data_IF_045231528718
#
_entry.id   IF_045231528718
#
_cell.length_a   1.000
_cell.length_b   1.000
_cell.length_c   1.000
_cell.angle_alpha   90.00
_cell.angle_beta   90.00
_cell.angle_gamma   90.00
#
_symmetry.space_group_name_H-M   'P 1'
#
loop_
_entity.id
_entity.type
_entity.pdbx_description
1 polymer ?
#
# COMPACT_ATOMS: atom_id res chain seq x y z
N UNK A 1 0.63 -0.13 15.85
CA UNK A 1 0.32 -0.58 14.70
C UNK A 1 0.00 -2.43 14.79
N UNK A 2 0.62 -3.43 15.67
CA UNK A 2 0.55 -5.13 15.27
C UNK A 2 -1.13 -4.88 15.93
N UNK A 3 -1.18 -4.77 16.70
CA UNK A 3 -3.30 -4.29 17.11
C UNK A 3 -3.75 -4.13 15.94
N UNK A 4 -3.43 -3.01 15.16
CA UNK A 4 -4.97 -2.65 14.11
C UNK A 4 -4.42 -3.67 12.91
N UNK A 5 -3.47 -3.46 12.11
CA UNK A 5 -2.91 -5.12 11.57
C UNK A 5 -3.57 -6.27 11.71
N UNK A 6 -3.69 -7.11 13.06
CA UNK A 6 -4.23 -8.23 13.38
C UNK A 6 -5.39 -7.81 13.08
N UNK A 7 -5.84 -6.76 13.36
CA UNK A 7 -7.64 -6.85 13.68
C UNK A 7 -8.48 -6.86 12.08
N UNK A 8 -7.56 -6.20 11.10
CA UNK A 8 -7.65 -6.41 9.47
C UNK A 8 -7.76 -7.55 9.10
N UNK A 9 -5.97 -8.56 9.36
CA UNK A 9 -5.94 -9.49 8.99
C UNK A 9 -6.98 -10.51 9.32
N UNK A 10 -7.57 -10.27 10.82
CA UNK A 10 -8.69 -11.71 11.75
C UNK A 10 -10.24 -10.95 10.81
N UNK A 11 -10.22 -10.36 10.54
CA UNK A 11 -11.99 -10.08 9.93
C UNK A 11 -11.43 -10.27 8.44
N UNK A 12 -10.45 -10.07 7.67
CA UNK A 12 -10.30 -10.60 6.13
C UNK A 12 -10.92 -12.15 6.38
N UNK A 13 -9.77 -12.69 7.06
CA UNK A 13 -10.09 -14.46 7.95
C UNK A 13 -11.43 -15.11 7.76
N UNK A 14 -11.96 -14.25 8.73
CA UNK A 14 -13.48 -14.39 9.15
C UNK A 14 -14.41 -14.29 8.16
N UNK A 15 -14.61 -13.15 7.11
CA UNK A 15 -15.66 -12.09 6.42
C UNK A 15 -15.42 -12.59 4.83
N UNK A 16 -13.82 -12.30 4.42
CA UNK A 16 -13.68 -12.48 3.26
C UNK A 16 -12.12 -13.01 2.93
N UNK A 17 -12.55 -14.36 3.21
CA UNK A 17 -11.58 -15.94 2.91
C UNK A 17 -10.65 -14.82 1.67
N UNK A 18 -10.62 -15.28 0.94
CA UNK A 18 -10.15 -15.06 -0.49
C UNK A 18 -9.62 -13.62 -0.80
N UNK A 19 -9.52 -12.25 -0.27
CA UNK A 19 -8.55 -11.71 0.11
C UNK A 19 -8.03 -11.75 1.02
N UNK A 20 -8.26 -12.49 2.17
CA UNK A 20 -7.29 -12.41 3.16
C UNK A 20 -6.11 -13.54 2.44
N UNK A 21 -6.30 -14.57 1.75
CA UNK A 21 -5.44 -15.42 0.75
C UNK A 21 -4.29 -14.59 -0.24
N UNK A 22 -4.93 -13.10 -0.41
CA UNK A 22 -4.10 -12.26 -1.36
C UNK A 22 -2.54 -11.73 -0.65
N UNK A 23 -2.80 -11.75 0.52
CA UNK A 23 -1.95 -11.03 1.73
C UNK A 23 -0.44 -12.48 1.45
N UNK A 24 0.27 -11.51 1.46
CA UNK A 24 1.90 -11.97 1.19
C UNK A 24 2.09 -12.22 2.76
N UNK A 25 3.29 -13.12 2.59
CA UNK A 25 3.53 -13.57 4.62
C UNK A 25 4.12 -12.23 4.73
N UNK A 26 5.22 -12.51 5.69
CA UNK A 26 6.29 -11.27 6.59
C UNK A 26 7.27 -11.27 5.36
N UNK A 27 8.01 -10.09 5.01
CA UNK A 27 9.40 -9.89 4.57
C UNK A 27 10.21 -10.43 5.73
N UNK A 28 11.30 -10.89 4.85
CA UNK A 28 12.47 -11.67 4.91
C UNK A 28 13.50 -10.54 5.42
N UNK A 29 14.76 -10.74 5.84
CA UNK A 29 15.83 -9.65 6.12
C UNK A 29 16.27 -9.30 4.78
N UNK A 30 16.54 -10.08 3.35
CA UNK A 30 16.66 -9.94 2.19
C UNK A 30 16.02 -8.64 1.50
N UNK A 31 14.42 -9.04 1.73
CA UNK A 31 13.40 -8.22 1.29
C UNK A 31 13.81 -6.20 2.26
N UNK A 32 14.21 -6.49 3.18
CA UNK A 32 14.33 -5.10 3.76
C UNK A 32 15.26 -4.93 3.51
N UNK A 33 16.23 -5.32 3.21
CA UNK A 33 17.72 -5.15 2.95
C UNK A 33 17.66 -4.80 1.48
N UNK A 34 17.31 -5.19 0.65
CA UNK A 34 16.67 -4.47 -0.92
C UNK A 34 15.91 -3.37 -1.35
N UNK A 35 14.77 -3.68 0.13
CA UNK A 35 14.43 -1.54 -0.11
C UNK A 35 15.15 -1.08 0.37
N UNK A 36 15.88 -1.10 1.29
CA UNK A 36 17.09 -0.68 1.95
C UNK A 36 18.04 0.29 0.69
N UNK A 37 18.27 -0.68 0.12
CA UNK A 37 18.91 -0.30 -1.07
C UNK A 37 18.58 0.83 -2.52
N UNK A 38 17.18 -0.26 -2.50
CA UNK A 38 16.37 0.95 -3.48
C UNK A 38 15.99 2.18 -3.18
N UNK A 39 15.81 2.42 -1.83
CA UNK A 39 15.72 3.79 -1.54
C UNK A 39 16.51 4.69 -1.00
N UNK A 40 18.16 3.94 -0.88
CA UNK A 40 19.33 4.89 -0.70
C UNK A 40 19.36 5.64 0.39
N UNK A 41 18.16 4.87 1.41
CA UNK A 41 18.54 5.12 3.17
C UNK A 41 18.02 3.65 3.78
N UNK A 42 17.99 3.74 5.28
CA UNK A 42 17.53 2.68 5.90
C UNK A 42 15.70 2.98 6.32
N UNK A 43 15.43 1.68 6.05
CA UNK A 43 14.01 1.64 6.09
C UNK A 43 13.58 1.96 7.57
N UNK A 44 12.75 2.76 7.31
CA UNK A 44 11.95 3.52 8.89
C UNK A 44 11.69 2.40 9.86
N UNK A 45 11.44 2.06 10.92
CA UNK A 45 11.76 1.25 12.02
C UNK A 45 9.85 0.64 12.14
N UNK A 46 9.08 1.96 11.79
CA UNK A 46 7.83 1.86 11.63
C UNK A 46 7.03 0.63 10.02
N UNK A 47 8.01 1.33 9.16
CA UNK A 47 7.38 0.43 8.30
C UNK A 47 8.15 -1.09 7.94
N UNK A 48 9.16 -1.08 8.26
CA UNK A 48 9.78 -2.10 8.27
C UNK A 48 9.28 -3.03 9.33
N UNK A 49 8.42 -2.82 10.54
CA UNK A 49 7.17 -3.59 11.64
C UNK A 49 6.37 -3.86 10.81
N UNK A 50 5.73 -2.94 9.66
CA UNK A 50 4.99 -3.38 9.15
C UNK A 50 4.86 -4.21 8.28
N UNK A 51 6.19 -4.44 7.43
CA UNK A 51 6.78 -5.39 6.32
C UNK A 51 6.73 -6.61 6.82
N UNK A 52 7.30 -6.83 7.97
CA UNK A 52 7.71 -7.84 8.98
C UNK A 52 6.30 -8.34 9.25
N UNK A 53 5.23 -7.59 9.38
CA UNK A 53 3.91 -8.53 9.60
C UNK A 53 3.45 -8.88 8.52
N UNK A 54 3.50 -8.62 7.40
CA UNK A 54 2.67 -8.77 5.96
C UNK A 54 3.92 -7.67 4.91
N UNK A 55 4.43 -8.49 3.83
CA UNK A 55 4.98 -8.05 2.97
C UNK A 55 4.11 -7.50 1.29
N UNK A 56 2.63 -6.97 1.72
CA UNK A 56 2.16 -6.81 0.40
C UNK A 56 1.01 -7.28 -0.11
N UNK A 57 0.23 -7.26 -0.73
CA UNK A 57 -0.65 -8.18 -0.91
C UNK A 57 -1.30 -8.70 -2.27
N UNK A 58 0.04 -9.09 -2.95
CA UNK A 58 0.29 -9.44 -4.11
C UNK A 58 0.43 -11.09 -4.00
N UNK A 59 -0.05 -12.05 -3.89
CA UNK A 59 0.12 -13.28 -3.40
C UNK A 59 -0.27 -13.80 -4.26
N UNK A 60 -1.87 -13.55 -4.95
CA UNK A 60 -2.47 -13.81 -6.18
C UNK A 60 -2.39 -13.37 -7.61
N UNK A 61 -0.94 -12.10 -7.64
CA UNK A 61 -0.89 -11.27 -8.85
C UNK A 61 -0.13 -12.78 -9.61
N UNK A 62 -0.27 -12.62 -11.33
CA UNK A 62 0.10 -12.95 -12.03
C UNK A 62 0.83 -12.22 -12.83
N UNK A 63 1.67 -13.11 -13.64
CA UNK A 63 2.38 -12.54 -14.81
C UNK A 63 1.58 -12.43 -16.17
N UNK A 64 1.83 -11.42 -17.15
CA UNK A 64 0.88 -11.75 -18.47
C UNK A 64 2.56 -11.03 -19.40
N UNK A 65 2.80 -11.90 -20.80
CA UNK A 65 3.67 -11.28 -21.86
C UNK A 65 2.33 -10.54 -22.27
N UNK A 66 3.22 -9.14 -22.58
CA UNK A 66 2.67 -7.89 -23.63
C UNK A 66 2.52 -7.70 -24.41
N UNK A 67 2.09 -7.19 -25.52
CA UNK A 67 2.42 -7.26 -26.87
C UNK A 67 3.82 -6.53 -27.56
N UNK A 68 4.50 -6.28 -26.89
CA UNK A 68 5.69 -5.11 -26.83
C UNK A 68 7.02 -6.60 -26.39
N UNK A 69 6.52 -7.48 -26.52
CA UNK A 69 7.49 -8.79 -25.62
C UNK A 69 8.12 -9.04 -24.12
N UNK A 70 7.05 -7.74 -23.28
CA UNK A 70 7.61 -7.85 -22.53
C UNK A 70 7.12 -8.94 -20.72
N UNK A 71 7.27 -8.97 -19.94
CA UNK A 71 6.09 -9.83 -19.32
C UNK A 71 6.11 -8.55 -18.14
N UNK A 72 5.14 -8.23 -17.76
CA UNK A 72 4.25 -7.71 -16.27
C UNK A 72 3.32 -8.13 -15.86
N UNK A 73 3.32 -7.45 -14.25
CA UNK A 73 2.29 -8.00 -13.56
C UNK A 73 0.71 -8.09 -14.07
N UNK A 74 -0.10 -8.79 -13.76
CA UNK A 74 -1.40 -8.65 -13.40
C UNK A 74 -1.95 -8.76 -12.43
N UNK A 75 -2.31 -7.78 -11.87
CA UNK A 75 -2.63 -7.73 -10.12
C UNK A 75 -4.27 -8.49 -10.04
N UNK A 76 -4.05 -9.06 -8.81
CA UNK A 76 -5.60 -9.50 -8.73
C UNK A 76 -6.50 -8.78 -7.63
N UNK A 77 -7.76 -8.90 -8.31
CA UNK A 77 -8.72 -7.77 -7.36
C UNK A 77 -8.57 -8.12 -6.23
N UNK A 78 -8.22 -9.47 -5.32
CA UNK A 78 -8.52 -10.00 -4.19
C UNK A 78 -7.50 -8.71 -3.27
N UNK A 79 -6.41 -8.69 -3.54
CA UNK A 79 -5.46 -7.47 -3.27
C UNK A 79 -5.95 -6.41 -2.61
N UNK A 80 -7.35 -6.22 -3.36
CA UNK A 80 -7.63 -4.58 -2.95
C UNK A 80 -8.65 -4.59 -1.38
N UNK A 81 -7.68 -4.17 -0.69
CA UNK A 81 -8.15 -5.06 0.71
C UNK A 81 -8.65 -3.37 1.37
N UNK A 82 -8.01 -2.19 0.83
CA UNK A 82 -8.78 -0.89 1.23
C UNK A 82 -9.06 0.14 0.52
N UNK A 83 -10.32 1.12 1.45
CA UNK A 83 -10.75 2.15 0.40
C UNK A 83 -10.44 2.56 -0.76
N UNK A 84 -11.21 2.61 -1.90
CA UNK A 84 -11.03 3.35 -2.99
C UNK A 84 -9.73 2.44 -3.96
N UNK A 85 -10.35 1.47 -3.86
CA UNK A 85 -9.67 0.18 -4.91
C UNK A 85 -8.31 0.34 -4.68
N UNK A 86 -7.71 0.44 -3.43
CA UNK A 86 -6.27 0.69 -2.86
C UNK A 86 -5.70 -0.60 -1.91
N UNK A 87 -4.06 -1.04 -2.39
CA UNK A 87 -3.34 -2.22 -2.10
C UNK A 87 -2.49 -2.04 -1.38
N UNK A 88 -2.01 -2.89 -0.22
CA UNK A 88 -0.87 -2.90 0.45
C UNK A 88 0.57 -3.26 -0.80
N UNK A 89 1.66 -2.81 -0.39
CA UNK A 89 3.01 -2.58 -1.14
C UNK A 89 3.94 -3.72 -0.24
N UNK A 90 4.41 -4.55 -1.03
CA UNK A 90 5.49 -5.30 -0.37
C UNK A 90 7.15 -4.68 -1.24
N UNK A 91 7.93 -4.96 -0.15
CA UNK A 91 9.36 -4.01 -0.51
C UNK A 91 9.39 -4.19 -1.78
N UNK A 92 9.56 -5.20 -2.91
CA UNK A 92 9.56 -5.20 -4.15
C UNK A 92 9.12 -3.57 -4.79
N UNK A 93 7.70 -3.86 -4.71
CA UNK A 93 6.65 -2.87 -5.06
C UNK A 93 7.35 -1.43 -4.59
N UNK A 94 7.56 -1.29 -3.18
CA UNK A 94 7.80 -0.16 -2.97
C UNK A 94 9.19 0.38 -3.47
N UNK A 95 9.98 -0.42 -3.73
CA UNK A 95 11.54 0.11 -4.35
C UNK A 95 11.17 0.44 -5.58
N UNK A 96 9.94 -0.10 -6.33
CA UNK A 96 9.52 0.30 -8.07
C UNK A 96 8.55 1.37 -7.72
N UNK A 97 8.08 1.50 -6.92
CA UNK A 97 7.53 2.79 -7.07
C UNK A 97 8.04 4.16 -6.67
N UNK A 98 8.85 4.00 -5.60
CA UNK A 98 9.85 4.98 -5.39
C UNK A 98 10.79 5.41 -6.59
N UNK A 99 11.05 4.90 -7.27
CA UNK A 99 11.92 4.74 -8.48
C UNK A 99 11.55 5.82 -9.49
N UNK A 100 10.30 5.15 -9.44
CA UNK A 100 9.07 5.57 -10.58
C UNK A 100 8.81 7.22 -10.21
N UNK A 101 8.36 7.56 -9.16
CA UNK A 101 8.57 8.66 -8.31
C UNK A 101 9.13 9.47 -8.98
N UNK A 102 10.98 9.57 -8.53
CA UNK A 102 11.48 9.55 -8.42
C UNK A 102 12.30 10.24 -9.80
N UNK A 103 12.29 9.06 -11.06
CA UNK A 103 12.44 9.25 -12.09
C UNK A 103 11.30 9.92 -12.81
N UNK A 104 10.26 10.12 -12.37
CA UNK A 104 8.89 11.39 -13.04
C UNK A 104 9.63 12.55 -12.18
N UNK A 105 10.24 12.64 -11.23
CA UNK A 105 10.06 14.21 -10.78
C UNK A 105 11.59 14.83 -11.82
N UNK A 106 12.79 13.79 -11.68
CA UNK A 106 13.89 14.23 -12.36
C UNK A 106 13.42 15.05 -14.26
N UNK A 107 12.64 13.97 -14.89
CA UNK A 107 12.10 14.22 -16.35
C UNK A 107 11.23 15.26 -16.45
N UNK A 108 10.43 15.79 -15.55
CA UNK A 108 9.20 16.66 -15.69
C UNK A 108 9.90 18.11 -15.29
N UNK A 109 11.04 17.66 -14.34
CA UNK A 109 11.41 19.35 -13.73
C UNK A 109 10.07 19.35 -12.50
N UNK A 110 9.46 18.61 -11.65
CA UNK A 110 8.34 18.77 -10.92
C UNK A 110 8.61 18.75 -9.49
N UNK A 111 9.50 20.10 -9.50
CA UNK A 111 10.44 20.31 -8.28
C UNK A 111 8.91 20.32 -7.11
N UNK A 112 9.48 19.50 -5.99
CA UNK A 112 8.69 19.52 -4.96
C UNK A 112 7.13 18.32 -4.58
N UNK A 113 7.43 17.79 -6.32
CA UNK A 113 5.96 16.71 -6.44
C UNK A 113 5.92 15.71 -5.81
N UNK A 114 7.33 14.95 -5.91
CA UNK A 114 7.43 14.57 -4.92
C UNK A 114 8.84 14.20 -3.76
N UNK A 115 8.87 14.22 -2.51
CA UNK A 115 9.79 14.39 -1.65
C UNK A 115 10.89 13.29 -1.60
N UNK A 116 12.33 13.46 -1.36
CA UNK A 116 12.98 12.38 -1.35
C UNK A 116 12.57 11.17 0.05
N UNK A 117 11.92 12.00 0.91
CA UNK A 117 11.66 11.29 2.42
C UNK A 117 10.61 10.38 2.13
N UNK A 118 9.65 10.53 1.02
CA UNK A 118 8.37 9.97 0.76
C UNK A 118 8.56 8.64 0.86
N UNK A 119 8.27 7.62 0.93
CA UNK A 119 8.28 6.18 0.83
C UNK A 119 6.55 5.92 0.61
N UNK A 120 6.02 5.24 -0.96
CA UNK A 120 4.67 4.89 -0.77
C UNK A 120 4.77 3.30 -0.08
N UNK A 121 3.35 2.64 0.49
CA UNK A 121 3.00 2.22 1.43
C UNK A 121 2.07 1.86 0.77
N UNK A 122 0.89 2.08 0.36
CA UNK A 122 -0.40 1.89 -0.04
C UNK A 122 -0.46 2.84 -1.30
N UNK A 123 -1.21 2.27 -2.22
CA UNK A 123 -1.36 2.73 -3.77
C UNK A 123 -2.80 1.79 -4.41
N UNK A 124 -3.08 2.62 -4.85
CA UNK A 124 -4.39 2.59 -6.02
C UNK A 124 -3.99 1.26 -6.41
N UNK A 125 -5.15 0.55 -7.24
CA UNK A 125 -5.17 -0.65 -7.93
C UNK A 125 -4.39 -0.72 -8.93
N UNK A 126 -4.69 0.17 -10.02
CA UNK A 126 -3.56 0.33 -11.28
C UNK A 126 -2.62 0.73 -10.99
N UNK A 127 -1.90 1.27 -9.60
CA UNK A 127 -0.25 1.53 -9.43
C UNK A 127 0.02 2.77 -10.38
N UNK A 128 -0.87 3.65 -10.20
CA UNK A 128 -0.82 4.85 -11.38
C UNK A 128 -0.88 5.81 -10.32
N UNK A 129 -1.29 6.86 -9.84
CA UNK A 129 -0.96 8.23 -9.28
C UNK A 129 -1.49 7.97 -7.57
N UNK A 130 -2.10 7.85 -7.35
CA UNK A 130 -2.92 7.83 -5.74
C UNK A 130 -2.73 6.81 -4.76
N UNK A 131 -2.40 7.11 -3.63
CA UNK A 131 -1.81 6.58 -2.73
C UNK A 131 -1.36 7.12 -1.01
N UNK A 132 -0.64 6.81 -0.50
CA UNK A 132 -0.21 6.54 1.05
C UNK A 132 1.33 6.51 1.23
N UNK A 133 2.28 7.48 1.50
CA UNK A 133 3.48 7.41 1.82
C UNK A 133 3.77 7.96 3.14
N UNK A 134 4.70 7.22 3.57
CA UNK A 134 5.20 7.62 4.85
C UNK A 134 6.00 8.40 4.87
N UNK A 135 5.94 9.87 5.25
CA UNK A 135 7.18 11.34 4.96
C UNK A 135 8.36 10.66 6.53
N UNK A 136 9.49 10.40 5.58
CA UNK A 136 10.51 9.98 6.95
C UNK A 136 11.25 10.94 7.24
N UNK A 137 10.92 12.52 6.42
CA UNK A 137 11.97 13.57 6.50
C UNK A 137 11.28 14.40 7.98
N UNK A 138 9.98 14.28 8.47
CA UNK A 138 9.23 14.65 9.61
C UNK A 138 9.41 13.90 10.89
N UNK A 139 9.95 14.44 11.88
CA UNK A 139 9.39 13.15 13.00
C UNK A 139 8.04 12.87 12.98
N UNK A 140 7.95 12.01 13.99
CA UNK A 140 6.76 11.19 14.04
C UNK A 140 6.12 10.26 12.45
N UNK A 141 6.91 10.74 11.93
CA UNK A 141 6.26 9.41 10.41
C UNK A 141 5.30 9.69 9.85
N UNK A 142 4.58 10.55 9.75
CA UNK A 142 3.04 11.41 9.22
C UNK A 142 2.88 10.28 8.26
N UNK A 143 1.77 10.30 7.90
CA UNK A 143 1.19 9.62 6.43
C UNK A 143 0.47 10.50 5.71
N UNK A 144 1.23 10.88 4.25
CA UNK A 144 0.77 12.11 3.34
C UNK A 144 -0.07 11.14 2.29
N UNK A 145 -1.31 11.69 1.76
CA UNK A 145 -1.71 11.24 0.53
C UNK A 145 -1.28 11.88 -0.47
N UNK A 146 -1.07 10.95 -1.57
CA UNK A 146 -0.37 11.82 -2.85
C UNK A 146 -1.90 11.26 -4.33
N UNK A 147 -1.95 12.01 -4.94
CA UNK A 147 -2.87 11.99 -5.97
C UNK A 147 -2.00 13.04 -7.26
N UNK A 148 -2.51 12.71 -8.27
CA UNK A 148 -2.07 13.01 -9.55
C UNK A 148 -2.87 14.81 -9.57
N UNK A 149 -1.76 15.74 -9.82
CA UNK A 149 -1.87 16.81 -9.78
C UNK A 149 -2.81 17.78 -8.33
N UNK A 150 -2.32 16.65 -7.40
CA UNK A 150 -3.14 17.28 -5.91
C UNK A 150 -1.46 17.78 -5.11
N UNK A 151 -1.28 18.72 -4.39
CA UNK A 151 -1.30 18.90 -3.32
C UNK A 151 -0.91 18.13 -1.78
N UNK A 152 0.19 17.12 -1.82
CA UNK A 152 -0.08 16.37 -0.97
C UNK A 152 -0.38 16.91 0.90
N UNK A 153 -1.81 15.91 0.80
CA UNK A 153 -1.79 16.17 2.40
C UNK A 153 -1.52 15.62 3.57
N UNK A 154 -1.73 15.88 4.81
CA UNK A 154 -1.43 14.78 5.58
C UNK A 154 -3.11 13.98 5.92
N UNK A 155 -2.83 12.72 5.74
CA UNK A 155 -3.92 11.80 5.91
C UNK A 155 -4.28 11.21 7.39
N UNK A 156 -2.85 10.83 7.92
CA UNK A 156 -2.64 10.43 9.39
C UNK A 156 -1.38 10.81 10.19
N UNK A 157 -1.40 10.92 11.59
CA UNK A 157 -0.40 11.57 12.23
C UNK A 157 0.69 10.31 12.30
N UNK A 158 0.57 9.17 11.67
CA UNK A 158 1.52 7.89 11.72
C UNK A 158 0.46 6.67 11.00
N UNK A 159 1.26 5.36 10.65
CA UNK A 159 0.70 4.92 9.97
C UNK A 159 0.28 3.94 11.17
N UNK A 160 0.59 3.39 11.88
CA UNK A 160 -0.55 2.93 13.04
C UNK A 160 -1.74 3.65 13.13
N UNK A 161 -1.85 4.99 13.29
CA UNK A 161 -3.54 5.24 12.98
C UNK A 161 -4.53 5.45 11.70
N UNK A 162 -3.20 5.57 11.09
CA UNK A 162 -4.03 5.16 9.47
C UNK A 162 -4.78 3.33 9.30
N UNK A 163 -3.58 3.01 9.60
CA UNK A 163 -3.94 1.27 9.75
C UNK A 163 -5.56 1.46 10.92
N UNK A 164 -5.18 1.58 12.27
CA UNK A 164 -6.48 1.83 13.01
C UNK A 164 -7.34 2.34 12.30
N UNK A 165 -7.63 3.20 11.92
CA UNK A 165 -9.00 4.06 10.54
C UNK A 165 -9.94 2.77 10.03
N UNK A 166 -8.63 2.03 9.38
CA UNK A 166 -9.27 0.83 8.00
C UNK A 166 -10.04 0.07 8.92
N UNK A 167 -8.95 -0.86 10.21
CA UNK A 167 -9.44 -1.54 10.58
C UNK A 167 -11.12 -1.10 11.26
N UNK A 168 -10.95 0.17 12.26
CA UNK A 168 -12.70 0.62 12.63
C UNK A 168 -13.62 0.94 11.70
N UNK A 169 -13.14 1.00 10.25
CA UNK A 169 -14.10 1.16 9.06
C UNK A 169 -14.49 -0.26 8.27
N UNK A 170 -13.76 -1.63 9.04
CA UNK A 170 -14.03 -3.08 8.49
C UNK A 170 -14.92 -3.46 9.54
N UNK A 171 -14.57 -3.28 11.02
CA UNK A 171 -15.71 -3.56 11.78
C UNK A 171 -17.01 -2.87 11.83
N UNK A 172 -17.39 -1.48 11.60
CA UNK A 172 -18.29 -0.55 11.59
C UNK A 172 -19.07 -1.16 10.22
N UNK A 173 -18.15 -1.45 9.41
CA UNK A 173 -18.81 -1.70 8.09
C UNK A 173 -19.26 -0.33 7.59
N UNK A 174 -17.92 0.51 7.12
CA UNK A 174 -18.10 1.18 6.04
C UNK A 174 -16.73 2.11 5.97
N UNK A 175 -16.82 2.78 5.18
CA UNK A 175 -15.53 4.09 5.14
C UNK A 175 -16.12 5.27 4.49
N UNK A 176 -16.62 5.84 5.60
CA UNK A 176 -17.87 7.36 5.14
C UNK A 176 -18.51 6.36 4.29
N UNK A 177 -19.23 6.94 3.20
CA UNK A 177 -20.26 7.08 2.49
C UNK A 177 -19.81 5.26 1.63
N UNK A 178 -18.70 5.16 2.04
CA UNK A 178 -18.25 3.96 1.32
C UNK A 178 -18.83 2.41 2.01
N UNK A 179 -19.46 1.95 1.65
CA UNK A 179 -19.88 0.22 2.56
C UNK A 179 -18.68 -0.52 1.82
N UNK A 180 -18.13 -1.37 2.66
CA UNK A 180 -18.11 -2.99 2.84
C UNK A 180 -19.12 -3.39 2.29
N UNK A 181 -18.60 -4.83 1.35
CA UNK A 181 -19.23 -6.15 1.00
C UNK A 181 -18.31 -7.32 0.87
N UNK A 182 -19.11 -8.08 0.59
CA UNK A 182 -18.33 -9.40 0.45
C UNK A 182 -18.99 -10.05 -0.99
N UNK A 183 -17.99 -10.36 -1.77
CA UNK A 183 -18.42 -10.76 -3.14
C UNK A 183 -17.70 -12.43 -3.06
N UNK A 184 -18.37 -12.96 -3.25
CA UNK A 184 -17.35 -14.67 -2.91
C UNK A 184 -16.54 -15.15 -2.45
N UNK A 185 -16.31 -14.46 -1.11
CA UNK A 185 -15.35 -14.43 -0.08
C UNK A 185 -14.30 -13.62 -0.55
N UNK A 186 -14.60 -12.27 -1.40
CA UNK A 186 -13.48 -11.66 -1.56
C UNK A 186 -14.16 -9.82 -1.02
N UNK A 187 -13.15 -8.86 -0.86
CA UNK A 187 -13.48 -7.54 0.15
C UNK A 187 -13.98 -6.43 -1.16
N UNK A 188 -15.02 -6.01 -0.94
CA UNK A 188 -15.40 -4.84 -1.84
C UNK A 188 -15.52 -3.34 -1.00
N UNK A 189 -15.16 -2.69 -1.78
CA UNK A 189 -15.81 -0.91 -1.10
C UNK A 189 -16.47 -0.32 -2.15
N UNK A 190 -17.62 0.79 -1.70
CA UNK A 190 -18.49 0.99 -2.42
C UNK A 190 -19.96 0.33 -2.98
N UNK A 191 -20.68 1.66 -3.87
CA UNK A 191 -22.02 0.89 -3.92
C UNK A 191 -21.50 -0.84 -5.07
N UNK A 192 -22.67 -1.53 -4.67
CA UNK A 192 -22.74 -2.98 -5.40
C UNK A 192 -23.64 -2.72 -6.66
#
# INVERSE_FOLDING_TARGET
MQSAWGRIVHWLQVNAPVSAEALCGPATDEDIAGLSEALGFEVPDVLEALLRMNNGSSAKDTTRLLPNGQVGPVRHLDSVIFPYGKILLGCAEIGEQYAKWRGAEEEHDLDGYWKIPWIPVIQDFEGQYYGYAVDSGVPGLPVVEYGEGSVPREAAPSLAVLLGSFADALERGSWGEWPEWVDQGSLRWGEE
#
